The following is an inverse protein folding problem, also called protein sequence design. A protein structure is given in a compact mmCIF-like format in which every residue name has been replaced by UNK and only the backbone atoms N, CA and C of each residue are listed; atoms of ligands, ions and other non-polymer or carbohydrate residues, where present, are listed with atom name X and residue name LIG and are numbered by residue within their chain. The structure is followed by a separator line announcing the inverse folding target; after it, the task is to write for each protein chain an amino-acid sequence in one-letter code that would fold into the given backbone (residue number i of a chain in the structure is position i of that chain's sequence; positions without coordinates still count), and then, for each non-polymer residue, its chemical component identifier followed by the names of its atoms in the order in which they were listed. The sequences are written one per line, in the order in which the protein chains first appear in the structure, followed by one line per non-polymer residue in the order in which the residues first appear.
data_IF_062984706010
#
_entry.id   IF_062984706010
#
_cell.length_a   1.000
_cell.length_b   1.000
_cell.length_c   1.000
_cell.angle_alpha   90.00
_cell.angle_beta   90.00
_cell.angle_gamma   90.00
#
_symmetry.space_group_name_H-M   'P 1'
#
loop_
_entity.id
_entity.type
_entity.pdbx_description
1 polymer ?
#
# COMPACT_ATOMS: atom_id res chain seq x y z
N UNK A 1 -11.18 -7.87 8.24
CA UNK A 1 -11.04 -6.75 8.03
C UNK A 1 -10.08 -6.01 8.53
N UNK A 2 -9.56 -4.85 7.92
CA UNK A 2 -8.72 -3.86 8.52
C UNK A 2 -9.39 -2.95 9.66
N UNK A 3 -9.09 -2.62 10.65
CA UNK A 3 -9.63 -1.46 11.49
C UNK A 3 -8.23 -0.56 11.95
N UNK A 4 -8.23 0.82 11.61
CA UNK A 4 -7.24 1.65 11.41
C UNK A 4 -7.56 2.94 12.88
N UNK A 5 -6.74 2.46 14.37
CA UNK A 5 -6.68 3.30 14.87
C UNK A 5 -5.42 4.54 14.57
N UNK A 6 -5.74 5.70 15.08
CA UNK A 6 -5.19 6.93 14.88
C UNK A 6 -4.16 7.24 16.67
N UNK A 7 -4.96 6.35 17.58
CA UNK A 7 -4.38 6.96 19.02
C UNK A 7 -5.36 6.07 19.99
N UNK A 8 -4.83 6.17 20.97
CA UNK A 8 -5.94 5.98 22.24
C UNK A 8 -5.70 6.79 23.70
N UNK A 9 -6.74 6.65 24.33
CA UNK A 9 -6.46 7.70 25.49
C UNK A 9 -6.70 6.42 26.96
N UNK A 10 -7.21 6.82 28.16
CA UNK A 10 -7.19 6.01 29.11
C UNK A 10 -8.82 5.04 28.49
N UNK A 11 -9.75 5.17 28.03
CA UNK A 11 -10.89 5.08 28.19
C UNK A 11 -11.39 4.31 26.48
N UNK A 12 -10.47 4.79 25.94
CA UNK A 12 -10.94 4.28 24.02
C UNK A 12 -9.85 4.60 22.70
N UNK A 13 -9.62 3.73 22.18
CA UNK A 13 -9.19 3.61 20.99
C UNK A 13 -10.24 4.38 19.62
N UNK A 14 -9.04 5.62 19.30
CA UNK A 14 -10.05 6.63 18.12
C UNK A 14 -9.73 5.96 17.13
N UNK A 15 -10.60 5.62 16.22
CA UNK A 15 -10.11 5.03 14.82
C UNK A 15 -10.33 6.61 13.95
N UNK A 16 -9.38 6.57 12.86
CA UNK A 16 -9.02 7.21 11.37
C UNK A 16 -10.71 8.15 10.94
N UNK A 17 -11.77 7.34 10.96
CA UNK A 17 -12.97 7.46 10.61
C UNK A 17 -13.55 8.76 11.89
N UNK A 18 -12.75 9.09 13.13
CA UNK A 18 -13.27 9.60 13.82
C UNK A 18 -14.34 8.86 15.03
N UNK A 19 -14.45 7.71 14.70
CA UNK A 19 -15.09 7.19 16.04
C UNK A 19 -14.39 6.62 16.83
N UNK A 20 -14.38 6.35 18.17
CA UNK A 20 -14.20 6.08 19.03
C UNK A 20 -14.71 4.51 19.36
N UNK A 21 -13.70 3.55 20.23
CA UNK A 21 -13.82 2.13 20.45
C UNK A 21 -13.56 2.40 22.01
N UNK A 22 -14.60 1.58 23.07
CA UNK A 22 -14.09 1.05 24.12
C UNK A 22 -12.95 -0.08 23.89
N UNK A 23 -12.56 -0.31 25.26
CA UNK A 23 -11.40 -1.51 25.09
C UNK A 23 -12.50 -2.93 24.81
N UNK A 24 -13.93 -2.97 25.64
CA UNK A 24 -15.44 -4.00 25.18
C UNK A 24 -15.39 -4.27 23.78
N UNK A 25 -15.30 -3.19 22.95
CA UNK A 25 -15.84 -3.27 21.41
C UNK A 25 -14.46 -3.47 20.75
N UNK A 26 -13.15 -3.12 21.39
CA UNK A 26 -11.83 -4.17 20.20
C UNK A 26 -12.04 -5.15 21.01
N UNK A 27 -11.93 -6.16 22.38
CA UNK A 27 -12.14 -6.74 22.65
C UNK A 27 -12.92 -7.92 22.16
N UNK A 28 -14.31 -7.27 22.02
CA UNK A 28 -15.27 -8.28 21.30
C UNK A 28 -14.79 -8.36 20.10
N UNK A 29 -14.29 -7.62 18.89
CA UNK A 29 -13.65 -7.54 17.40
C UNK A 29 -12.84 -8.39 17.27
N UNK A 30 -11.86 -8.33 18.40
CA UNK A 30 -10.27 -9.15 18.24
C UNK A 30 -11.13 -10.66 18.79
N UNK A 31 -12.02 -11.18 19.75
CA UNK A 31 -12.79 -12.39 19.48
C UNK A 31 -13.54 -12.59 18.73
N UNK A 32 -13.77 -11.99 17.84
CA UNK A 32 -14.73 -12.36 16.64
C UNK A 32 -13.76 -12.80 15.35
N UNK A 33 -12.94 -11.89 15.29
CA UNK A 33 -11.33 -12.64 14.14
C UNK A 33 -10.88 -13.79 14.82
N UNK A 34 -10.66 -14.43 15.69
CA UNK A 34 -10.19 -15.08 16.30
C UNK A 34 -11.36 -16.19 16.54
N UNK A 35 -12.39 -16.27 16.46
CA UNK A 35 -13.23 -17.29 16.28
C UNK A 35 -13.84 -17.52 14.99
N UNK A 36 -13.37 -16.61 14.03
CA UNK A 36 -12.71 -17.18 12.39
C UNK A 36 -14.45 -16.13 11.70
N UNK A 37 -15.34 -15.83 12.29
CA UNK A 37 -16.36 -15.01 11.90
C UNK A 37 -15.83 -13.69 11.10
N UNK A 38 -14.80 -13.35 10.29
CA UNK A 38 -14.33 -12.70 8.90
C UNK A 38 -13.33 -13.67 8.27
N UNK A 39 -13.01 -15.14 8.17
CA UNK A 39 -12.30 -16.05 7.92
C UNK A 39 -13.55 -16.32 6.54
N UNK A 40 -12.99 -16.97 5.51
CA UNK A 40 -13.82 -16.91 4.01
C UNK A 40 -14.12 -18.79 4.50
N UNK A 41 -13.59 -19.17 5.52
CA UNK A 41 -13.80 -21.10 6.07
C UNK A 41 -14.55 -21.16 7.23
N UNK A 42 -14.96 -20.20 7.79
CA UNK A 42 -15.11 -19.98 9.36
C UNK A 42 -13.92 -21.06 10.22
N UNK A 43 -12.80 -21.04 9.90
CA UNK A 43 -11.45 -21.35 10.45
C UNK A 43 -11.22 -20.52 11.64
N UNK A 44 -10.94 -20.72 12.57
CA UNK A 44 -10.25 -19.69 13.42
C UNK A 44 -8.50 -18.78 13.23
N UNK A 45 -8.31 -17.37 13.16
CA UNK A 45 -8.04 -16.60 12.62
C UNK A 45 -7.23 -15.53 13.71
N UNK A 46 -6.39 -15.09 13.51
CA UNK A 46 -5.45 -14.26 14.68
C UNK A 46 -6.09 -12.85 14.35
N UNK A 47 -5.02 -12.63 15.51
CA UNK A 47 -5.36 -10.60 15.64
C UNK A 47 -4.21 -10.18 15.26
N UNK A 48 -3.76 -9.74 14.03
CA UNK A 48 -2.48 -9.22 13.76
C UNK A 48 -2.86 -7.08 14.47
N UNK A 49 -2.00 -6.79 15.21
CA UNK A 49 -1.52 -5.50 15.48
C UNK A 49 -0.03 -5.06 14.81
N UNK A 50 -0.89 -3.95 14.35
CA UNK A 50 0.74 -3.12 13.14
C UNK A 50 0.46 -1.74 13.76
N UNK A 51 2.08 -1.50 13.90
CA UNK A 51 2.11 0.39 13.56
C UNK A 51 1.35 1.15 12.59
N UNK A 52 0.67 1.92 13.08
CA UNK A 52 0.03 2.64 11.73
C UNK A 52 1.12 3.70 11.58
N UNK A 53 1.64 2.76 9.89
CA UNK A 53 2.34 3.30 9.23
C UNK A 53 1.70 5.23 8.59
N UNK A 54 2.50 6.25 9.12
CA UNK A 54 1.61 7.46 8.06
C UNK A 54 2.67 7.60 6.69
N UNK A 55 1.76 8.25 5.84
CA UNK A 55 2.18 8.04 4.65
C UNK A 55 3.34 9.79 4.37
N UNK A 56 4.33 9.75 4.08
CA UNK A 56 5.07 10.43 3.55
C UNK A 56 5.08 11.91 2.94
N UNK A 57 5.37 12.82 2.73
CA UNK A 57 5.03 14.03 1.43
C UNK A 57 5.11 13.81 1.01
N UNK A 58 5.67 12.68 -0.09
CA UNK A 58 5.87 12.22 -1.88
C UNK A 58 3.98 11.62 -1.30
N UNK A 59 4.18 11.05 -1.15
CA UNK A 59 2.69 9.88 -0.91
C UNK A 59 1.64 10.60 -0.79
N UNK A 60 1.62 11.46 0.22
CA UNK A 60 0.30 12.87 0.17
C UNK A 60 0.28 13.77 -0.87
N UNK A 61 1.60 13.75 -1.46
CA UNK A 61 1.11 15.00 -2.73
C UNK A 61 0.66 14.34 -3.84
N UNK A 62 0.61 12.84 -4.14
CA UNK A 62 0.57 11.98 -5.57
C UNK A 62 -1.08 11.57 -4.92
N UNK A 63 -0.76 11.37 -3.67
CA UNK A 63 -2.07 10.95 -3.47
C UNK A 63 -3.42 11.17 -2.03
N UNK A 64 -4.26 12.30 -2.26
CA UNK A 64 -4.21 13.03 -0.87
C UNK A 64 -5.31 12.29 -0.17
N UNK A 65 -5.87 11.55 -1.30
CA UNK A 65 -7.55 11.43 -0.86
C UNK A 65 -7.10 9.61 -0.41
N UNK A 66 -5.81 9.05 -0.82
CA UNK A 66 -5.52 7.76 -0.40
C UNK A 66 -4.51 7.09 -0.21
N UNK A 67 -3.97 5.85 -0.22
CA UNK A 67 -2.84 5.66 0.31
C UNK A 67 -2.15 4.32 -1.27
N UNK A 68 -1.12 5.52 -1.78
CA UNK A 68 -0.53 5.37 -2.95
C UNK A 68 0.89 3.79 -2.75
N UNK A 69 1.04 3.27 -3.16
CA UNK A 69 2.07 2.09 -2.96
C UNK A 69 2.71 1.89 -4.65
N UNK A 70 4.30 1.45 -4.46
CA UNK A 70 4.85 1.19 -5.15
C UNK A 70 5.05 -0.51 -5.49
N UNK A 71 4.47 -0.80 -7.06
CA UNK A 71 4.39 -2.07 -6.75
C UNK A 71 5.84 -2.47 -7.78
N UNK A 72 7.00 -3.29 -7.32
CA UNK A 72 8.53 -3.70 -7.71
C UNK A 72 7.89 -5.32 -7.90
N UNK A 73 8.55 -5.84 -9.45
CA UNK A 73 8.69 -6.93 -9.91
C UNK A 73 9.95 -6.90 -10.11
N UNK A 74 9.82 -7.91 -9.17
CA UNK A 74 11.24 -8.93 -8.72
C UNK A 74 11.64 -10.46 -9.35
N UNK A 75 12.13 -10.69 -10.01
CA UNK A 75 12.66 -12.13 -11.07
C UNK A 75 14.37 -12.27 -10.24
N UNK A 76 14.20 -13.75 -9.57
CA UNK A 76 15.58 -14.06 -9.62
C UNK A 76 16.64 -12.94 -8.65
N UNK A 77 15.79 -12.17 -8.04
CA UNK A 77 16.44 -11.23 -7.04
C UNK A 77 16.42 -10.03 -7.74
N UNK A 78 16.35 -10.09 -8.90
CA UNK A 78 16.40 -8.56 -9.47
C UNK A 78 15.23 -7.81 -10.14
N UNK A 79 15.20 -6.73 -9.84
CA UNK A 79 14.11 -5.59 -10.11
C UNK A 79 14.50 -5.49 -11.94
N UNK A 80 12.58 -5.84 -12.28
CA UNK A 80 12.48 -5.41 -13.46
C UNK A 80 11.63 -4.94 -14.05
N UNK A 81 10.93 -4.21 -13.41
CA UNK A 81 10.00 -3.45 -13.62
C UNK A 81 9.04 -2.78 -12.37
N UNK A 82 8.74 -2.00 -12.78
CA UNK A 82 8.16 -1.49 -11.05
C UNK A 82 6.87 -0.22 -11.54
N UNK A 83 6.03 0.01 -10.91
CA UNK A 83 5.08 0.82 -11.20
C UNK A 83 4.32 1.68 -9.54
N UNK A 84 4.20 3.06 -9.88
CA UNK A 84 3.97 3.43 -8.40
C UNK A 84 2.13 3.29 -8.78
N UNK A 85 1.23 2.97 -7.94
CA UNK A 85 -0.49 2.72 -8.13
C UNK A 85 -0.88 4.04 -7.11
N UNK A 86 -1.58 4.53 -8.11
CA UNK A 86 -2.81 6.28 -7.05
C UNK A 86 -3.79 5.47 -7.00
N UNK A 87 -4.05 5.55 -6.03
CA UNK A 87 -5.82 5.91 -5.36
C UNK A 87 -6.59 6.99 -6.06
N UNK A 88 -7.44 6.52 -6.67
CA UNK A 88 -8.37 7.33 -7.57
C UNK A 88 -10.07 7.40 -6.10
N UNK A 89 -10.55 8.26 -6.81
CA UNK A 89 -12.25 8.14 -5.86
C UNK A 89 -12.97 6.84 -6.13
N UNK A 90 -12.29 6.23 -7.82
CA UNK A 90 -13.40 4.87 -8.20
C UNK A 90 -12.79 4.02 -7.41
N UNK A 91 -11.29 4.03 -7.36
CA UNK A 91 -11.01 2.57 -6.47
C UNK A 91 -11.13 2.73 -5.00
N UNK A 92 -12.10 4.16 -4.42
CA UNK A 92 -12.03 4.17 -2.74
C UNK A 92 -10.68 4.46 -2.04
N UNK A 93 -10.04 5.17 -2.73
CA UNK A 93 -8.90 5.33 -1.97
C UNK A 93 -7.67 4.22 -1.63
N UNK A 94 -8.08 3.06 -2.49
CA UNK A 94 -7.13 1.99 -2.46
C UNK A 94 -6.42 2.30 -3.67
N UNK A 95 -5.06 1.55 -3.69
CA UNK A 95 -4.17 1.17 -4.86
C UNK A 95 -4.01 0.32 -5.59
N UNK A 96 -5.08 -0.24 -6.09
CA UNK A 96 -5.57 -1.62 -6.52
C UNK A 96 -6.37 -1.01 -8.54
N UNK A 97 -5.17 -1.45 -9.19
CA UNK A 97 -5.80 -0.91 -10.58
C UNK A 97 -7.23 -1.80 -10.76
N UNK A 98 -7.48 -3.01 -10.52
CA UNK A 98 -8.82 -3.26 -10.89
C UNK A 98 -9.69 -2.92 -10.51
N UNK A 99 -9.72 -2.23 -8.96
CA UNK A 99 -10.72 -1.15 -8.86
C UNK A 99 -10.77 0.15 -8.92
N UNK A 100 -10.17 0.69 -9.76
CA UNK A 100 -10.15 1.32 -10.54
C UNK A 100 -8.71 2.78 -10.25
N UNK A 101 -8.09 2.74 -9.34
CA UNK A 101 -6.44 3.27 -9.64
C UNK A 101 -5.81 2.98 -10.32
N UNK A 102 -5.07 4.22 -10.46
CA UNK A 102 -4.16 4.33 -11.80
C UNK A 102 -2.67 3.61 -11.42
N UNK A 103 -1.92 3.72 -12.82
CA UNK A 103 -0.68 2.75 -12.39
C UNK A 103 0.37 3.95 -13.46
N UNK A 104 1.66 4.47 -12.91
CA UNK A 104 2.29 4.98 -13.19
C UNK A 104 3.45 4.32 -13.72
N UNK A 105 4.33 4.02 -15.01
CA UNK A 105 5.55 2.97 -15.02
C UNK A 105 7.15 4.19 -14.04
N UNK A 106 7.77 3.47 -13.67
CA UNK A 106 8.68 4.09 -13.16
C UNK A 106 10.34 3.36 -13.43
N UNK A 107 11.05 4.42 -14.08
CA UNK A 107 12.52 3.86 -14.71
C UNK A 107 13.07 3.24 -13.44
N UNK A 108 13.65 2.56 -13.83
CA UNK A 108 14.02 1.58 -12.48
C UNK A 108 15.65 2.10 -12.51
N UNK A 109 16.32 3.14 -13.34
CA UNK A 109 17.17 3.41 -12.92
C UNK A 109 17.37 4.55 -12.05
N UNK A 110 16.23 5.50 -12.55
CA UNK A 110 16.40 7.23 -11.84
C UNK A 110 15.49 7.07 -11.08
N UNK A 111 14.24 6.53 -11.04
CA UNK A 111 13.18 6.24 -10.21
C UNK A 111 12.01 7.36 -10.78
N UNK A 112 12.46 7.61 -11.58
CA UNK A 112 10.99 8.92 -12.63
C UNK A 112 9.87 7.94 -13.31
N UNK A 113 9.20 9.03 -13.04
CA UNK A 113 7.72 8.77 -12.97
C UNK A 113 7.35 9.01 -14.68
N UNK A 114 6.77 7.50 -15.32
CA UNK A 114 6.42 7.62 -16.56
C UNK A 114 5.31 8.23 -17.00
N UNK A 115 4.67 8.09 -18.04
CA UNK A 115 3.01 7.91 -18.28
C UNK A 115 2.34 6.69 -17.41
N UNK A 116 1.35 7.23 -17.12
CA UNK A 116 0.48 5.92 -16.69
C UNK A 116 -0.59 5.67 -17.71
N UNK A 117 -1.66 4.79 -16.78
CA UNK A 117 -2.60 4.08 -17.63
C UNK A 117 -3.71 3.99 -16.40
N UNK A 118 -5.00 4.64 -16.50
CA UNK A 118 -6.64 4.88 -16.11
C UNK A 118 -7.48 4.27 -17.20
N UNK A 119 -8.45 3.28 -16.86
CA UNK A 119 -9.77 2.97 -17.68
C UNK A 119 -9.18 2.98 -18.82
N UNK A 120 -7.98 2.37 -19.45
CA UNK A 120 -6.75 2.06 -20.88
C UNK A 120 -6.88 2.98 -21.13
N UNK A 121 -6.91 4.29 -20.95
CA UNK A 121 -6.62 5.32 -21.02
C UNK A 121 -5.15 6.15 -20.48
N UNK A 122 -3.90 6.69 -21.45
CA UNK A 122 -2.74 6.95 -21.37
C UNK A 122 -3.08 8.66 -20.68
N UNK A 123 -2.19 8.68 -19.25
CA UNK A 123 -2.33 9.88 -18.27
C UNK A 123 -0.93 10.20 -18.30
N UNK A 124 -0.75 11.20 -17.86
CA UNK A 124 0.37 11.57 -17.29
C UNK A 124 -0.10 13.01 -15.78
N UNK A 125 -1.74 12.99 -15.47
CA UNK A 125 -2.09 13.24 -14.43
C UNK A 125 -2.51 12.12 -13.58
N UNK A 126 -2.78 12.92 -12.15
CA UNK A 126 -3.60 12.24 -11.55
C UNK A 126 -5.10 12.37 -11.74
N UNK A 127 -6.11 11.49 -12.09
CA UNK A 127 -7.15 11.21 -12.29
C UNK A 127 -8.40 12.54 -11.58
N UNK A 128 -8.20 12.30 -10.80
CA UNK A 128 -8.89 13.11 -9.29
C UNK A 128 -9.12 14.52 -9.61
N UNK A 129 -6.99 14.76 -9.14
CA UNK A 129 -7.22 16.07 -8.81
C UNK A 129 -6.17 16.54 -9.66
N UNK A 130 -5.97 16.12 -11.00
CA UNK A 130 -5.31 16.86 -11.99
C UNK A 130 -3.79 17.07 -11.51
N UNK A 131 -3.08 16.17 -10.73
CA UNK A 131 -1.96 17.07 -10.99
C UNK A 131 -0.77 16.12 -11.83
N UNK A 132 0.07 16.95 -11.98
CA UNK A 132 1.07 16.27 -13.04
C UNK A 132 2.14 15.42 -12.47
N UNK A 133 2.28 14.24 -12.55
CA UNK A 133 2.88 12.90 -11.70
C UNK A 133 3.58 12.40 -12.96
N UNK A 134 3.77 12.18 -14.17
CA UNK A 134 5.15 11.91 -15.29
C UNK A 134 6.06 12.91 -14.84
N UNK A 135 7.51 12.32 -14.90
CA UNK A 135 8.57 13.22 -14.55
C UNK A 135 8.54 13.27 -13.35
N UNK A 136 7.76 13.13 -12.15
CA UNK A 136 8.42 13.25 -10.94
C UNK A 136 9.33 12.00 -10.31
N UNK A 137 9.87 12.41 -9.20
CA UNK A 137 11.05 11.29 -8.66
C UNK A 137 10.57 10.65 -7.24
N UNK A 138 10.57 9.19 -7.64
CA UNK A 138 9.91 8.62 -6.38
C UNK A 138 11.34 8.93 -5.43
N UNK A 139 10.98 9.62 -3.86
CA UNK A 139 11.67 9.35 -2.99
C UNK A 139 12.39 7.70 -2.59
N UNK A 140 13.49 7.81 -1.76
CA UNK A 140 14.61 7.02 -1.51
C UNK A 140 14.70 5.56 -2.37
N UNK A 141 14.96 6.04 -4.06
CA UNK A 141 14.59 4.87 -4.84
C UNK A 141 15.66 3.76 -4.85
N UNK A 142 16.52 4.10 -4.31
CA UNK A 142 17.32 2.81 -4.32
C UNK A 142 16.78 2.00 -2.99
N UNK A 143 16.50 2.41 -2.51
CA UNK A 143 16.34 2.07 -0.91
C UNK A 143 15.09 0.88 -1.41
N UNK A 144 14.02 1.55 -1.99
CA UNK A 144 12.69 0.61 -2.24
C UNK A 144 13.29 -0.27 -3.29
N UNK A 145 14.31 -0.36 -4.09
CA UNK A 145 14.39 -1.38 -5.39
C UNK A 145 15.49 -2.86 -4.22
N UNK A 146 16.07 -2.38 -3.44
CA UNK A 146 16.97 -3.08 -2.07
C UNK A 146 15.97 -3.51 -1.43
N UNK A 147 15.21 -3.13 -0.49
CA UNK A 147 14.21 -3.94 0.32
C UNK A 147 12.84 -4.81 -0.72
N UNK A 148 12.59 -4.19 -1.83
CA UNK A 148 12.44 -5.49 -2.69
C UNK A 148 12.47 -6.64 -3.00
N UNK A 149 13.82 -6.23 -3.63
CA UNK A 149 15.07 -7.47 -3.85
C UNK A 149 14.99 -8.69 -2.77
N UNK A 150 15.40 -7.75 -1.65
CA UNK A 150 15.66 -8.85 0.09
C UNK A 150 14.06 -9.18 0.28
N UNK A 151 13.17 -8.89 0.55
CA UNK A 151 11.82 -9.37 0.38
C UNK A 151 11.60 -10.69 -0.49
N UNK A 152 11.55 -10.45 -1.96
CA UNK A 152 11.73 -11.76 -2.68
C UNK A 152 12.64 -12.85 -2.11
N UNK A 153 13.75 -12.36 -1.99
CA UNK A 153 15.15 -13.54 -1.88
C UNK A 153 14.62 -14.12 -0.43
N UNK A 154 13.59 -13.07 0.37
CA UNK A 154 13.60 -14.17 1.66
C UNK A 154 12.21 -15.30 1.44
N UNK A 155 11.69 -15.42 0.85
CA UNK A 155 10.70 -16.22 0.28
C UNK A 155 10.76 -16.87 -1.06
N UNK A 156 10.25 -18.37 -0.82
CA UNK A 156 10.65 -18.94 -1.66
C UNK A 156 9.72 -19.37 -3.31
N UNK A 157 10.12 -18.17 -4.10
CA UNK A 157 9.63 -17.66 -5.15
C UNK A 157 10.47 -17.21 -6.09
N UNK A 158 10.08 -17.53 -7.28
CA UNK A 158 11.02 -17.29 -8.34
C UNK A 158 11.69 -16.06 -8.92
N UNK A 159 10.27 -15.62 -8.34
CA UNK A 159 9.37 -13.83 -9.25
C UNK A 159 8.44 -13.61 -8.16
N UNK A 160 8.09 -12.60 -7.66
CA UNK A 160 7.18 -11.73 -7.06
C UNK A 160 6.92 -10.65 -7.62
N UNK A 161 5.82 -9.93 -6.88
CA UNK A 161 5.10 -8.67 -7.24
C UNK A 161 5.72 -7.94 -5.52
N UNK A 162 6.37 -7.38 -5.36
CA UNK A 162 6.61 -6.39 -3.80
C UNK A 162 6.11 -5.20 -3.56
N UNK A 163 5.14 -5.07 -3.10
CA UNK A 163 4.41 -3.57 -2.67
C UNK A 163 5.10 -3.17 -1.60
N UNK A 164 5.43 -2.35 -1.74
CA UNK A 164 6.54 -0.74 -1.08
C UNK A 164 5.93 -0.07 -0.66
N UNK A 165 5.72 0.65 0.45
CA UNK A 165 5.26 2.43 0.95
C UNK A 165 6.12 2.95 1.63
N UNK A 166 6.17 4.37 0.97
CA UNK A 166 6.81 5.19 2.20
C UNK A 166 6.33 5.84 2.67
N UNK A 167 6.98 5.54 4.14
CA UNK A 167 6.60 6.03 5.76
C UNK A 167 7.32 7.08 5.68
N UNK A 168 6.46 8.07 6.44
CA UNK A 168 6.80 9.31 6.96
C UNK A 168 8.59 9.23 7.91
N UNK A 169 8.63 8.41 8.86
CA UNK A 169 9.43 8.10 9.85
C UNK A 169 10.56 7.07 9.71
N UNK A 170 9.43 6.35 8.60
CA UNK A 170 10.54 4.90 8.58
C UNK A 170 11.07 4.79 6.84
N UNK A 171 10.59 5.92 5.97
CA UNK A 171 11.06 5.33 4.82
C UNK A 171 10.39 4.17 4.17
N UNK A 172 10.98 3.92 2.99
CA UNK A 172 10.37 2.58 2.28
C UNK A 172 10.24 1.51 3.25
N UNK A 173 9.03 0.87 3.43
CA UNK A 173 8.42 -0.40 3.88
C UNK A 173 7.68 -1.40 3.12
N UNK A 174 7.96 -2.63 3.28
CA UNK A 174 7.50 -3.81 2.25
C UNK A 174 6.18 -3.89 3.39
N UNK A 175 5.32 -3.75 2.16
CA UNK A 175 3.67 -3.94 2.57
C UNK A 175 2.83 -5.77 2.20
N UNK A 176 3.24 -6.41 1.26
CA UNK A 176 3.36 -7.13 0.82
C UNK A 176 4.04 -7.33 -0.22
N UNK A 177 4.42 -9.51 -0.01
CA UNK A 177 4.89 -10.14 -1.21
C UNK A 177 3.07 -10.89 -1.84
N UNK A 178 3.72 -10.93 -2.94
CA UNK A 178 2.76 -11.06 -4.25
C UNK A 178 3.06 -12.58 -4.91
N UNK A 179 2.73 -13.12 -4.69
CA UNK A 179 3.18 -14.66 -5.66
C UNK A 179 2.97 -14.77 -6.93
N UNK A 180 1.51 -13.89 -7.81
CA UNK A 180 1.26 -14.09 -8.95
C UNK A 180 0.91 -12.43 -8.85
N UNK A 181 2.26 -11.46 -9.93
CA UNK A 181 1.99 -10.04 -9.82
C UNK A 181 1.51 -10.20 -11.11
N UNK A 182 0.07 -9.48 -10.77
CA UNK A 182 -0.87 -9.40 -11.81
C UNK A 182 -0.39 -7.89 -12.34
#
# INVERSE_FOLDING_TARGET
GIVLFSGSDADHFHLLNGEAWSYEQLRAHVRDITRGLHSSADDPDRAIFEELIRPDAFSRSVAPDGIPDIRVLVVGGKPVAAMLRVPTRQSGGRANLHQGAAGFSVDLASGRLGTGIHEGQVIDRHPDSGELLAGREVPHWQEVLRIACAAQQAVPLGDAGVDVWLGERRGPVVLEINARPG
#
